data_IF_381231669759
#
_entry.id   IF_381231669759
#
_cell.length_a   1.000
_cell.length_b   1.000
_cell.length_c   1.000
_cell.angle_alpha   90.00
_cell.angle_beta   90.00
_cell.angle_gamma   90.00
#
_symmetry.space_group_name_H-M   'P 1'
#
loop_
_entity.id
_entity.type
_entity.pdbx_description
1 polymer ?
#
# COMPACT_ATOMS: atom_id res chain seq x y z
N UNK A 1 -10.38 -7.12 9.30
CA UNK A 1 -9.84 -6.64 7.78
C UNK A 1 -8.51 -6.10 8.35
N UNK A 2 -8.15 -5.95 7.36
CA UNK A 2 -6.56 -5.56 7.43
C UNK A 2 -6.09 -4.69 6.31
N UNK A 3 -5.83 -3.43 6.63
CA UNK A 3 -5.10 -2.12 5.83
C UNK A 3 -3.69 -2.66 5.62
N UNK A 4 -2.98 -2.77 4.57
CA UNK A 4 -2.07 -3.18 3.67
C UNK A 4 -1.37 -1.62 2.96
N UNK A 5 -0.80 -1.27 3.54
CA UNK A 5 0.24 -0.06 3.36
C UNK A 5 1.77 0.07 2.66
N UNK A 6 1.88 -0.13 1.21
CA UNK A 6 2.30 -0.13 0.44
C UNK A 6 3.30 1.03 -0.18
N UNK A 7 4.30 1.17 0.31
CA UNK A 7 5.49 1.97 -0.30
C UNK A 7 6.03 1.14 -1.25
N UNK A 8 6.07 2.25 -2.96
CA UNK A 8 6.52 1.20 -3.46
C UNK A 8 7.40 2.27 -4.32
N UNK A 9 8.26 2.14 -5.35
CA UNK A 9 9.07 2.81 -6.50
C UNK A 9 7.72 3.88 -7.28
N UNK A 10 8.03 5.43 -7.82
CA UNK A 10 7.03 5.37 -8.95
C UNK A 10 6.88 4.45 -9.85
N UNK A 11 7.98 3.68 -10.67
CA UNK A 11 7.97 3.44 -11.95
C UNK A 11 7.24 2.13 -11.88
N UNK A 12 7.06 1.80 -10.35
CA UNK A 12 6.26 0.40 -10.33
C UNK A 12 4.56 0.37 -9.94
N UNK A 13 3.87 1.70 -9.38
CA UNK A 13 2.62 1.74 -9.10
C UNK A 13 1.83 1.16 -10.16
N UNK A 14 1.93 1.08 -11.95
CA UNK A 14 1.15 0.39 -12.39
C UNK A 14 0.86 -0.83 -12.27
N UNK A 15 2.42 -1.12 -12.43
CA UNK A 15 2.11 -3.13 -12.03
C UNK A 15 1.82 -3.13 -10.76
N UNK A 16 1.37 -2.66 -9.80
CA UNK A 16 0.99 -3.25 -8.23
C UNK A 16 -0.62 -2.92 -8.40
N UNK A 17 -0.95 -1.87 -8.89
CA UNK A 17 -1.98 -1.25 -9.24
C UNK A 17 -3.05 -2.53 -10.40
N UNK A 18 -1.96 -2.73 -11.15
CA UNK A 18 -2.61 -4.13 -12.19
C UNK A 18 -2.72 -5.49 -11.79
N UNK A 19 -1.62 -5.85 -11.04
CA UNK A 19 -1.81 -7.16 -9.85
C UNK A 19 -2.90 -7.47 -9.22
N UNK A 20 -3.09 -6.29 -8.41
CA UNK A 20 -3.99 -5.73 -7.61
C UNK A 20 -5.37 -5.86 -7.73
N UNK A 21 -5.26 -5.10 -8.92
CA UNK A 21 -6.80 -5.52 -9.54
C UNK A 21 -7.37 -6.97 -10.72
N UNK A 22 -6.17 -7.60 -10.60
CA UNK A 22 -6.66 -8.95 -11.25
C UNK A 22 -6.51 -9.64 -9.97
N UNK A 23 -5.85 -9.63 -8.82
CA UNK A 23 -6.18 -10.48 -7.81
C UNK A 23 -7.30 -10.02 -7.16
N UNK A 24 -8.12 -9.31 -7.94
CA UNK A 24 -9.95 -8.90 -7.46
C UNK A 24 -9.86 -8.05 -5.92
N UNK A 25 -9.04 -7.11 -5.58
CA UNK A 25 -8.51 -5.83 -5.07
C UNK A 25 -8.73 -4.63 -6.11
N UNK A 26 -9.61 -3.78 -6.67
CA UNK A 26 -9.09 -2.70 -7.54
C UNK A 26 -9.65 -1.70 -6.73
N UNK A 27 -9.92 -2.02 -5.55
CA UNK A 27 -10.13 -0.39 -4.92
C UNK A 27 -8.68 -0.45 -3.93
N UNK A 28 -8.00 0.54 -4.03
CA UNK A 28 -6.60 1.21 -4.03
C UNK A 28 -6.53 2.79 -3.68
N UNK A 29 -6.27 3.38 -3.03
CA UNK A 29 -5.96 4.41 -2.53
C UNK A 29 -4.22 4.90 -2.81
N UNK A 30 -4.52 6.36 -3.74
CA UNK A 30 -2.67 5.92 -3.69
C UNK A 30 -2.28 7.49 -3.58
N UNK A 31 -1.17 7.79 -2.58
CA UNK A 31 -1.02 8.72 -2.15
C UNK A 31 0.48 9.39 -2.72
N UNK A 32 1.33 10.43 -3.10
CA UNK A 32 2.94 10.41 -3.19
C UNK A 32 3.59 10.90 -2.11
N UNK A 33 4.41 10.53 -1.80
CA UNK A 33 4.77 10.88 -0.62
C UNK A 33 6.89 10.77 -0.38
N UNK A 34 7.43 11.56 0.13
CA UNK A 34 9.09 11.46 0.00
C UNK A 34 9.31 10.87 1.58
N UNK A 35 10.53 10.50 0.86
CA UNK A 35 10.79 9.09 2.28
C UNK A 35 12.24 9.09 1.91
N UNK A 36 13.38 8.60 3.26
CA UNK A 36 14.59 8.46 3.14
C UNK A 36 15.09 7.29 4.02
N UNK A 37 15.31 5.92 3.23
CA UNK A 37 15.59 4.86 3.62
C UNK A 37 16.84 4.67 3.84
N UNK A 38 17.76 3.53 4.06
CA UNK A 38 18.60 3.27 4.35
C UNK A 38 19.57 3.32 3.40
N UNK A 39 19.83 3.56 2.25
CA UNK A 39 20.29 4.34 1.61
C UNK A 39 20.77 5.78 2.13
N UNK A 40 22.37 6.25 2.44
CA UNK A 40 22.23 7.74 2.52
C UNK A 40 21.99 8.37 1.28
N UNK A 41 21.83 9.81 1.58
CA UNK A 41 21.60 10.74 0.18
C UNK A 41 22.25 10.55 -1.02
N UNK A 42 21.63 11.05 -1.81
CA UNK A 42 22.31 10.90 -3.41
C UNK A 42 23.10 12.22 -3.49
N UNK A 43 24.16 11.85 -3.50
CA UNK A 43 24.98 13.59 -3.92
C UNK A 43 25.20 13.61 -5.48
N UNK A 44 24.76 14.64 -6.06
CA UNK A 44 25.03 15.08 -7.31
C UNK A 44 26.08 16.43 -7.28
N UNK A 45 27.45 16.38 -7.37
CA UNK A 45 28.15 17.65 -7.38
C UNK A 45 28.41 17.99 -5.46
N UNK A 46 27.81 18.81 -5.13
CA UNK A 46 27.69 19.92 -3.75
C UNK A 46 26.43 19.58 -3.53
N UNK A 47 25.62 19.03 -4.06
CA UNK A 47 24.19 18.81 -3.84
C UNK A 47 23.86 17.30 -2.71
N UNK A 48 23.13 16.90 -1.88
CA UNK A 48 23.02 16.13 -1.46
C UNK A 48 21.60 15.72 -1.41
N UNK A 49 20.60 14.81 -2.06
CA UNK A 49 19.37 14.36 -2.03
C UNK A 49 19.37 13.33 -1.35
N UNK A 50 18.48 13.90 0.11
CA UNK A 50 18.22 12.90 1.42
C UNK A 50 16.99 12.64 0.85
N UNK A 51 15.55 13.01 0.37
CA UNK A 51 14.44 12.38 0.17
C UNK A 51 13.98 12.21 -1.24
N UNK A 52 13.55 10.78 -1.54
CA UNK A 52 13.32 10.47 -2.31
C UNK A 52 11.61 10.23 -2.78
N UNK A 53 11.24 10.57 -3.55
CA UNK A 53 10.11 10.40 -4.12
C UNK A 53 9.63 8.83 -4.57
N UNK A 54 8.49 8.50 -3.26
CA UNK A 54 7.73 7.01 -3.37
C UNK A 54 5.78 7.26 -3.84
N UNK A 55 5.59 6.22 -3.93
CA UNK A 55 4.12 5.79 -3.80
C UNK A 55 3.73 4.96 -2.37
N UNK A 56 2.47 5.71 -2.10
CA UNK A 56 1.90 4.90 -1.45
C UNK A 56 0.68 4.45 -1.13
N UNK A 57 0.70 3.09 -1.10
CA UNK A 57 -0.60 2.20 -1.88
C UNK A 57 -1.36 1.62 -0.45
N UNK A 58 -2.67 1.99 -0.53
CA UNK A 58 -3.40 1.58 0.47
C UNK A 58 -4.55 1.02 -0.30
N UNK A 59 -4.45 -0.41 0.89
CA UNK A 59 -6.00 -0.88 -0.13
C UNK A 59 -6.47 -2.04 1.67
N UNK A 60 -7.26 -2.47 1.94
CA UNK A 60 -8.14 -3.08 2.39
C UNK A 60 -8.34 -4.04 2.65
N UNK A 61 -8.09 -5.35 3.31
CA UNK A 61 -8.48 -7.13 2.78
C UNK A 61 -8.92 -7.68 3.84
N UNK A 62 -9.21 -8.56 3.70
CA UNK A 62 -9.93 -9.82 4.25
C UNK A 62 -8.55 -10.56 5.18
N UNK A 63 -8.71 -11.09 6.56
CA UNK A 63 -7.23 -11.21 7.16
C UNK A 63 -6.73 -12.88 5.94
N UNK A 64 -7.70 -13.38 5.97
CA UNK A 64 -7.70 -14.76 5.33
C UNK A 64 -6.80 -14.50 3.64
N UNK A 65 -7.16 -12.91 2.96
CA UNK A 65 -6.39 -12.94 2.26
C UNK A 65 -5.00 -12.47 2.15
N UNK A 66 -4.62 -11.80 3.31
CA UNK A 66 -3.68 -10.82 3.53
C UNK A 66 -2.02 -11.55 3.14
N UNK A 67 -1.81 -12.70 2.92
CA UNK A 67 -0.69 -13.70 2.71
C UNK A 67 -0.60 -13.62 0.97
N UNK A 68 -1.55 -13.76 0.36
CA UNK A 68 -1.56 -13.15 -0.94
C UNK A 68 -1.63 -12.11 -1.18
N UNK A 69 -2.27 -11.01 -0.69
CA UNK A 69 -2.05 -9.28 -1.41
C UNK A 69 -0.74 -9.42 -0.96
N UNK A 70 0.20 -9.79 0.36
CA UNK A 70 1.19 -9.16 0.06
C UNK A 70 2.41 -9.49 -0.69
N UNK A 71 2.09 -10.80 -1.11
CA UNK A 71 2.78 -11.60 -2.04
C UNK A 71 2.65 -10.94 -3.45
N UNK A 72 1.75 -10.77 -3.43
CA UNK A 72 0.90 -10.28 -4.89
C UNK A 72 1.89 -8.79 -4.83
N UNK A 73 1.46 -8.25 -4.16
CA UNK A 73 2.49 -6.87 -4.27
C UNK A 73 4.16 -6.68 -3.94
N UNK A 74 4.45 -7.78 -3.36
CA UNK A 74 6.14 -7.84 -3.19
C UNK A 74 6.46 -8.51 -4.76
N UNK A 75 5.61 -9.24 -5.42
CA UNK A 75 6.04 -9.45 -6.79
C UNK A 75 6.00 -8.46 -7.96
N UNK A 76 4.88 -7.88 -7.70
CA UNK A 76 4.99 -6.79 -8.23
C UNK A 76 5.78 -5.86 -8.27
N UNK A 77 6.17 -5.19 -7.19
CA UNK A 77 7.16 -4.01 -6.80
C UNK A 77 8.65 -4.43 -6.82
N UNK A 78 9.19 -5.79 -6.86
CA UNK A 78 9.78 -6.18 -6.68
C UNK A 78 11.07 -5.56 -7.84
N UNK A 79 12.13 -5.37 -7.98
CA UNK A 79 13.53 -5.06 -8.86
C UNK A 79 13.93 -6.38 -9.11
N UNK A 80 13.62 -7.07 -10.20
CA UNK A 80 14.13 -7.94 -10.48
C UNK A 80 13.74 -9.35 -9.48
N UNK A 81 14.21 -10.80 -9.93
CA UNK A 81 13.76 -11.68 -8.90
C UNK A 81 14.20 -11.12 -7.76
N UNK A 82 15.61 -10.95 -7.31
CA UNK A 82 16.21 -10.88 -5.63
C UNK A 82 15.57 -9.56 -5.02
N UNK A 83 14.80 -9.13 -5.99
CA UNK A 83 14.84 -7.32 -5.53
C UNK A 83 15.45 -5.97 -4.91
N UNK A 84 16.20 -5.15 -4.87
CA UNK A 84 16.69 -4.24 -4.56
C UNK A 84 16.29 -2.94 -3.43
N UNK A 85 17.60 -2.33 -3.11
CA UNK A 85 17.57 -1.27 -2.02
C UNK A 85 16.36 -0.63 -2.64
N UNK A 86 15.78 0.17 -1.87
CA UNK A 86 14.94 1.11 -2.22
C UNK A 86 13.65 0.77 -2.99
N UNK A 87 13.27 -0.55 -2.92
CA UNK A 87 11.85 -0.89 -3.32
C UNK A 87 10.75 -1.14 -2.54
N UNK A 88 10.98 -0.66 -1.07
CA UNK A 88 10.10 -0.08 -0.14
C UNK A 88 9.92 -1.22 0.85
N UNK A 89 8.75 -0.76 1.28
CA UNK A 89 7.56 -1.75 2.15
C UNK A 89 6.74 -1.49 2.44
N UNK A 90 6.25 -2.60 2.73
CA UNK A 90 4.91 -2.92 3.44
C UNK A 90 4.23 -2.96 4.84
N UNK A 91 3.52 -2.26 5.27
CA UNK A 91 2.90 -2.13 6.14
C UNK A 91 1.72 -2.63 6.61
N UNK A 92 1.31 -3.66 7.67
CA UNK A 92 0.03 -4.68 7.60
C UNK A 92 -0.58 -4.13 9.05
N UNK A 93 -2.00 -3.74 9.38
CA UNK A 93 -1.96 -3.02 10.08
C UNK A 93 -3.48 -3.52 10.65
N UNK A 94 -4.56 -3.77 11.71
CA UNK A 94 -5.83 -3.86 11.91
C UNK A 94 -6.76 -2.49 11.47
N UNK A 95 -7.74 -3.00 10.76
CA UNK A 95 -9.02 -1.89 10.60
C UNK A 95 -10.24 -2.35 11.50
N UNK A 96 -10.49 -1.88 13.21
CA UNK A 96 -11.40 -2.04 13.49
C UNK A 96 -12.50 -2.08 12.85
N UNK A 97 -13.22 -0.34 12.05
CA UNK A 97 -14.22 -0.04 11.63
C UNK A 97 -13.89 0.45 10.10
N UNK A 98 -14.75 0.54 9.58
CA UNK A 98 -14.75 0.64 7.97
C UNK A 98 -16.39 1.70 8.24
N UNK A 99 -16.27 3.03 7.24
CA UNK A 99 -17.53 3.19 7.51
C UNK A 99 -17.28 4.13 5.92
N UNK A 100 -18.45 3.72 5.22
CA UNK A 100 -18.93 4.37 3.71
C UNK A 100 -19.09 5.61 3.78
N UNK A 101 -18.98 6.55 3.47
CA UNK A 101 -19.56 8.10 3.55
C UNK A 101 -21.05 8.30 2.64
N UNK A 102 -20.85 7.58 1.56
CA UNK A 102 -22.45 7.75 1.11
C UNK A 102 -23.65 6.75 1.44
N UNK A 103 -23.08 6.02 2.07
CA UNK A 103 -24.37 4.93 2.53
C UNK A 103 -24.29 5.50 3.71
N UNK A 104 -23.29 5.63 4.96
CA UNK A 104 -23.51 6.07 6.18
C UNK A 104 -23.31 4.38 6.98
N UNK A 105 -23.00 3.27 6.18
CA UNK A 105 -23.23 2.12 6.68
C UNK A 105 -21.75 1.68 7.18
N UNK A 106 -21.38 1.11 8.48
CA UNK A 106 -20.39 1.05 9.34
C UNK A 106 -20.09 -0.87 8.97
N UNK A 107 -18.72 -0.94 8.77
CA UNK A 107 -18.69 -2.99 8.91
C UNK A 107 -17.53 -2.78 9.78
N UNK A 108 -17.79 -4.13 10.30
CA UNK A 108 -16.99 -3.97 11.75
C UNK A 108 -15.94 -5.36 11.12
N UNK A 109 -14.56 -5.09 12.04
CA UNK A 109 -13.75 -6.37 12.42
C UNK A 109 -14.19 -7.90 12.48
N UNK A 110 -15.03 -7.73 12.80
CA UNK A 110 -16.27 -9.31 12.95
C UNK A 110 -17.30 -9.46 12.18
N UNK A 111 -17.02 -8.56 10.93
CA UNK A 111 -18.62 -8.86 10.02
C UNK A 111 -19.54 -7.98 9.91
N UNK A 112 -19.89 -7.42 10.97
CA UNK A 112 -20.89 -6.93 11.72
C UNK A 112 -21.40 -5.56 10.63
N UNK A 113 -22.60 -5.30 10.00
CA UNK A 113 -22.92 -4.28 9.34
C UNK A 113 -23.65 -3.49 10.19
N UNK A 114 -24.06 -2.38 9.78
CA UNK A 114 -25.06 -1.19 10.83
C UNK A 114 -24.96 0.10 9.88
N UNK A 115 -26.20 0.43 9.65
CA UNK A 115 -26.14 2.01 9.23
C UNK A 115 -26.24 2.54 10.32
N UNK A 116 -25.06 3.95 9.96
CA UNK A 116 -25.24 4.58 11.35
C UNK A 116 -26.04 5.74 11.01
N UNK A 117 -27.16 6.11 11.94
CA UNK A 117 -27.70 7.27 12.19
C UNK A 117 -27.05 8.47 11.96
N UNK A 118 -27.44 9.84 10.89
CA UNK A 118 -26.69 10.94 11.24
C UNK A 118 -27.35 12.09 11.55
#
# INVERSE_FOLDING_TARGET
>A
MLMIRSIVRPAKVDDVMSALLEAGYPAVTKVSVVGRGKQRGIKIGEITYDEIPKELLMTVVQDEDKDFVVKTVIKAARTGDKGAYGDGKIFVSQVDEIYTISSGIKETASGKTEEVKI
#
